data_IF_705963491597
#
_entry.id   IF_705963491597
#
_cell.length_a   1.000
_cell.length_b   1.000
_cell.length_c   1.000
_cell.angle_alpha   90.00
_cell.angle_beta   90.00
_cell.angle_gamma   90.00
#
_symmetry.space_group_name_H-M   'P 1'
#
loop_
_entity.id
_entity.type
_entity.pdbx_description
1 polymer ?
#
# COMPACT_ATOMS: atom_id res chain seq x y z
N UNK A 1 -2.99 1.60 14.11
CA UNK A 1 -2.76 -0.15 13.39
C UNK A 1 -4.15 -0.58 13.62
N UNK A 2 -3.96 -1.29 12.59
CA UNK A 2 -5.76 -1.92 13.15
C UNK A 2 -5.21 -3.49 13.70
N UNK A 3 -6.16 -4.08 14.08
CA UNK A 3 -5.89 -5.61 14.74
C UNK A 3 -6.80 -6.65 13.92
N UNK A 4 -6.69 -7.48 13.32
CA UNK A 4 -7.02 -8.58 12.15
C UNK A 4 -8.06 -9.34 13.10
N UNK A 5 -8.17 -9.20 14.57
CA UNK A 5 -9.06 -9.88 15.26
C UNK A 5 -10.22 -9.15 15.51
N UNK A 6 -10.09 -7.99 15.34
CA UNK A 6 -11.58 -6.81 15.33
C UNK A 6 -12.55 -7.30 14.44
N UNK A 7 -13.82 -7.53 15.84
CA UNK A 7 -14.41 -8.22 14.82
C UNK A 7 -15.29 -7.42 13.54
N UNK A 8 -15.43 -6.01 13.56
CA UNK A 8 -15.80 -5.00 12.22
C UNK A 8 -14.42 -5.44 11.12
N UNK A 9 -13.09 -5.40 11.74
CA UNK A 9 -12.05 -5.91 10.48
C UNK A 9 -12.36 -6.90 9.66
N UNK A 10 -12.89 -8.58 10.60
CA UNK A 10 -13.11 -10.09 10.13
C UNK A 10 -14.13 -9.42 9.31
N UNK A 11 -15.52 -8.70 9.55
CA UNK A 11 -16.22 -8.70 9.04
C UNK A 11 -16.53 -7.94 7.17
N UNK A 12 -15.60 -7.03 7.26
CA UNK A 12 -15.27 -6.61 5.95
C UNK A 12 -13.97 -7.71 5.61
N UNK A 13 -13.15 -8.04 5.82
CA UNK A 13 -12.71 -9.08 5.34
C UNK A 13 -13.25 -10.06 4.42
N UNK A 14 -14.34 -10.32 5.19
CA UNK A 14 -15.30 -11.60 4.74
C UNK A 14 -16.21 -11.53 3.08
N UNK A 15 -16.56 -9.99 3.51
CA UNK A 15 -16.94 -9.22 2.34
C UNK A 15 -15.91 -9.05 1.10
N UNK A 16 -14.85 -8.40 1.24
CA UNK A 16 -14.03 -8.93 0.42
C UNK A 16 -13.64 -9.90 0.15
N UNK A 17 -13.36 -10.89 0.78
CA UNK A 17 -12.70 -12.24 0.91
C UNK A 17 -13.45 -12.73 -0.57
N UNK A 18 -15.44 -12.64 -0.16
CA UNK A 18 -16.36 -13.50 -1.02
C UNK A 18 -16.16 -12.96 -2.72
N UNK A 19 -16.02 -11.61 -2.37
CA UNK A 19 -16.10 -10.73 -3.58
C UNK A 19 -14.86 -11.44 -4.59
N UNK A 20 -13.55 -11.30 -4.36
CA UNK A 20 -12.54 -11.90 -4.19
C UNK A 20 -12.50 -12.96 -4.90
N UNK A 21 -13.25 -14.28 -4.02
CA UNK A 21 -13.65 -15.53 -4.96
C UNK A 21 -14.62 -15.68 -6.12
N UNK A 22 -15.79 -14.67 -5.91
CA UNK A 22 -16.49 -15.00 -7.10
C UNK A 22 -15.76 -14.39 -8.11
N UNK A 23 -15.34 -13.61 -7.85
CA UNK A 23 -14.30 -13.29 -9.49
C UNK A 23 -13.15 -14.17 -10.05
N UNK A 24 -12.94 -14.93 -8.88
CA UNK A 24 -11.89 -16.08 -9.21
C UNK A 24 -12.31 -16.78 -9.96
N UNK A 25 -13.97 -17.45 -9.22
CA UNK A 25 -14.31 -18.74 -9.79
C UNK A 25 -15.42 -18.43 -10.84
N UNK A 26 -15.38 -17.78 -11.68
CA UNK A 26 -15.96 -17.19 -12.56
C UNK A 26 -15.14 -17.55 -13.57
N UNK A 27 -15.17 -18.68 -14.58
CA UNK A 27 -14.79 -19.16 -15.49
C UNK A 27 -14.48 -17.86 -17.21
N UNK A 28 -14.58 -17.27 -16.77
CA UNK A 28 -15.11 -15.90 -17.92
C UNK A 28 -14.29 -14.78 -17.81
N UNK A 29 -13.19 -14.73 -19.07
CA UNK A 29 -12.78 -14.12 -19.31
C UNK A 29 -12.82 -12.77 -18.29
N UNK A 30 -11.89 -12.23 -17.42
CA UNK A 30 -12.32 -10.86 -16.51
C UNK A 30 -12.74 -9.61 -17.86
N UNK A 31 -14.30 -9.92 -17.73
CA UNK A 31 -15.07 -9.04 -18.34
C UNK A 31 -15.42 -7.54 -17.36
N UNK A 32 -15.23 -6.47 -17.78
CA UNK A 32 -15.54 -5.19 -17.28
C UNK A 32 -17.03 -5.15 -16.44
N UNK A 33 -17.88 -5.89 -17.07
CA UNK A 33 -19.60 -6.13 -16.48
C UNK A 33 -19.07 -6.96 -15.35
N UNK A 34 -18.48 -8.11 -15.73
CA UNK A 34 -18.60 -8.78 -14.26
C UNK A 34 -17.96 -8.57 -13.05
N UNK A 35 -16.87 -7.64 -13.70
CA UNK A 35 -16.12 -7.68 -12.25
C UNK A 35 -16.93 -5.95 -11.65
N UNK A 36 -18.17 -5.23 -12.29
CA UNK A 36 -18.87 -4.24 -11.81
C UNK A 36 -19.93 -5.11 -11.18
N UNK A 37 -20.32 -5.90 -11.40
CA UNK A 37 -21.54 -6.82 -11.31
C UNK A 37 -20.73 -6.94 -8.78
N UNK A 38 -19.53 -7.41 -9.46
CA UNK A 38 -19.16 -7.89 -8.07
C UNK A 38 -18.40 -6.75 -6.87
N UNK A 39 -18.48 -5.98 -7.62
CA UNK A 39 -18.00 -4.39 -7.29
C UNK A 39 -19.13 -4.07 -6.64
N UNK A 40 -20.43 -3.91 -7.11
CA UNK A 40 -21.51 -3.57 -6.85
C UNK A 40 -22.65 -4.36 -5.34
N UNK A 41 -22.55 -5.62 -5.47
CA UNK A 41 -22.66 -6.55 -4.77
C UNK A 41 -21.76 -6.46 -3.66
N UNK A 42 -20.44 -6.29 -3.23
CA UNK A 42 -19.53 -6.22 -2.34
C UNK A 42 -19.83 -4.92 -1.80
N UNK A 43 -19.97 -3.62 -2.37
CA UNK A 43 -20.41 -2.20 -2.00
C UNK A 43 -21.76 -2.14 -1.44
N UNK A 44 -22.69 -3.16 -1.85
CA UNK A 44 -24.46 -3.14 -1.38
C UNK A 44 -23.96 -3.98 0.40
N UNK A 45 -22.70 -4.65 0.31
CA UNK A 45 -22.92 -5.57 1.65
C UNK A 45 -22.20 -4.56 2.70
N UNK A 46 -21.10 -3.90 2.12
CA UNK A 46 -20.53 -3.46 2.68
C UNK A 46 -21.39 -1.88 3.73
N UNK A 47 -22.55 -1.22 2.56
CA UNK A 47 -23.39 -0.18 3.05
C UNK A 47 -24.38 -0.81 4.01
N UNK A 48 -24.87 -2.13 4.07
CA UNK A 48 -25.68 -2.40 4.79
C UNK A 48 -24.74 -2.96 6.20
N UNK A 49 -23.48 -3.46 6.16
CA UNK A 49 -22.91 -3.51 7.49
C UNK A 49 -22.61 -2.08 8.16
N UNK A 50 -22.66 -1.13 7.36
CA UNK A 50 -22.34 0.30 7.87
C UNK A 50 -23.31 0.61 8.32
N UNK A 51 -24.53 0.88 8.19
CA UNK A 51 -25.73 1.56 8.32
C UNK A 51 -26.11 0.56 9.59
N UNK A 52 -25.81 -0.23 9.99
CA UNK A 52 -26.22 -1.38 11.50
C UNK A 52 -25.24 -0.84 12.63
N UNK A 53 -24.19 -0.20 12.24
CA UNK A 53 -22.97 0.11 13.59
C UNK A 53 -23.71 1.66 14.17
N UNK A 54 -23.80 1.65 15.24
CA UNK A 54 -23.70 2.78 16.42
C UNK A 54 -22.78 3.82 15.83
N UNK A 55 -23.58 5.15 15.70
CA UNK A 55 -23.06 6.36 15.28
C UNK A 55 -21.41 6.36 15.93
N UNK A 56 -21.07 6.36 17.29
CA UNK A 56 -19.91 6.23 17.46
C UNK A 56 -18.76 5.05 17.28
N UNK A 57 -19.21 3.47 16.65
CA UNK A 57 -18.67 2.79 15.82
C UNK A 57 -18.43 2.94 14.31
N UNK A 58 -19.02 4.14 13.59
CA UNK A 58 -19.06 4.13 12.08
C UNK A 58 -17.46 4.84 11.61
N UNK A 59 -17.11 5.35 12.34
CA UNK A 59 -15.61 5.91 12.44
C UNK A 59 -14.77 4.80 12.74
N UNK A 60 -14.74 3.68 13.51
CA UNK A 60 -14.22 2.30 13.72
C UNK A 60 -13.91 1.21 12.55
N UNK A 61 -15.39 1.08 12.72
CA UNK A 61 -15.79 -0.03 11.11
C UNK A 61 -15.23 0.21 9.95
N UNK A 62 -14.88 1.98 9.20
CA UNK A 62 -14.29 2.26 8.30
C UNK A 62 -12.55 2.32 8.01
N UNK A 63 -12.14 2.62 9.70
CA UNK A 63 -10.76 2.19 10.23
C UNK A 63 -10.32 0.64 9.35
N UNK A 64 -11.21 0.07 10.22
CA UNK A 64 -11.33 -1.60 10.31
C UNK A 64 -11.56 -2.17 8.67
N UNK A 65 -12.70 -1.65 7.83
CA UNK A 65 -12.46 -1.54 6.51
C UNK A 65 -11.18 -1.83 5.77
N UNK A 66 -10.53 -0.55 5.77
CA UNK A 66 -9.88 0.25 5.32
C UNK A 66 -8.32 -0.86 5.15
N UNK A 67 -8.28 -1.09 7.09
CA UNK A 67 -7.12 -2.25 7.06
C UNK A 67 -7.89 -3.48 6.54
N UNK A 68 -8.73 -3.98 6.70
CA UNK A 68 -8.78 -5.49 5.79
C UNK A 68 -8.72 -6.00 4.41
N UNK A 69 -8.85 -4.46 3.81
CA UNK A 69 -8.12 -3.81 2.52
C UNK A 69 -6.44 -4.57 2.14
N UNK A 70 -5.86 -3.61 3.04
CA UNK A 70 -4.32 -4.52 3.03
C UNK A 70 -4.17 -5.88 3.53
N UNK A 71 -4.74 -6.48 4.70
CA UNK A 71 -4.41 -7.75 4.87
C UNK A 71 -4.76 -8.92 4.14
N UNK A 72 -6.38 -8.48 3.37
CA UNK A 72 -6.37 -9.33 1.98
C UNK A 72 -5.73 -9.43 1.39
N UNK A 73 -5.25 -8.11 0.78
CA UNK A 73 -3.82 -7.63 -0.13
C UNK A 73 -2.25 -8.22 0.72
N UNK A 74 -2.24 -8.98 1.46
CA UNK A 74 -1.20 -9.82 2.05
C UNK A 74 -1.45 -10.99 1.42
N UNK A 75 -2.57 -11.54 1.17
CA UNK A 75 -2.38 -12.95 1.11
C UNK A 75 -2.92 -12.93 -0.97
N UNK A 76 -3.52 -12.13 -1.29
CA UNK A 76 -3.42 -12.06 -2.69
C UNK A 76 -3.40 -10.15 -3.09
N UNK A 77 -2.80 -9.91 -3.25
CA UNK A 77 -1.94 -8.50 -4.11
C UNK A 77 -2.61 -8.17 -5.14
N UNK A 78 -3.56 -9.10 -5.70
CA UNK A 78 -3.89 -8.85 -6.96
C UNK A 78 -5.14 -8.66 -6.95
N UNK A 79 -6.28 -8.47 -5.80
CA UNK A 79 -7.37 -8.24 -5.54
C UNK A 79 -7.17 -6.42 -4.87
N UNK A 80 -6.32 -5.71 -4.74
CA UNK A 80 -5.97 -4.49 -3.82
C UNK A 80 -7.62 -3.26 -5.02
N UNK A 81 -7.14 -3.55 -6.05
CA UNK A 81 -8.08 -2.90 -7.03
C UNK A 81 -9.89 -2.40 -6.90
N UNK A 82 -9.69 -3.97 -7.02
CA UNK A 82 -11.26 -4.40 -6.79
C UNK A 82 -12.29 -4.01 -5.21
N UNK A 83 -11.27 -4.06 -4.34
CA UNK A 83 -11.48 -3.80 -2.93
C UNK A 83 -11.41 -2.18 -2.53
N UNK A 84 -10.62 -1.57 -3.21
CA UNK A 84 -10.95 -0.23 -3.20
C UNK A 84 -11.86 0.51 -4.22
N UNK A 85 -12.50 -0.06 -5.17
CA UNK A 85 -13.25 -0.31 -5.67
C UNK A 85 -14.56 -0.12 -5.05
N UNK A 86 -14.84 -1.50 -3.98
CA UNK A 86 -15.73 -1.31 -3.42
C UNK A 86 -15.81 -0.79 -2.63
N UNK A 87 -15.16 -0.23 -1.84
CA UNK A 87 -15.12 0.48 -0.76
C UNK A 87 -15.68 2.19 -1.54
N UNK A 88 -14.90 2.71 -2.06
CA UNK A 88 -15.70 4.00 -3.09
C UNK A 88 -16.77 3.55 -3.40
N UNK A 89 -17.27 2.77 -3.88
CA UNK A 89 -18.87 2.70 -4.13
C UNK A 89 -19.51 2.70 -3.29
N UNK A 90 -19.14 1.46 -2.14
CA UNK A 90 -20.09 2.01 -0.79
C UNK A 90 -20.37 3.18 -0.24
N UNK A 91 -19.21 3.81 -0.40
CA UNK A 91 -18.81 4.98 0.22
C UNK A 91 -20.12 5.66 -0.34
N UNK A 92 -19.97 6.08 -1.54
CA UNK A 92 -21.11 7.11 -2.84
C UNK A 92 -22.47 6.70 -2.33
N UNK A 93 -22.74 5.37 -1.72
CA UNK A 93 -24.16 4.68 -1.42
C UNK A 93 -24.60 5.46 0.09
N UNK A 94 -23.59 5.33 1.05
CA UNK A 94 -24.08 5.78 2.20
C UNK A 94 -25.28 6.93 2.77
N UNK A 95 -25.95 6.49 3.12
CA UNK A 95 -26.92 7.66 3.68
C UNK A 95 -26.40 8.73 4.60
N UNK A 96 -27.08 10.21 4.48
CA UNK A 96 -26.27 11.34 5.28
C UNK A 96 -26.30 11.33 7.02
N UNK A 97 -26.99 10.28 7.75
CA UNK A 97 -27.39 9.97 8.90
C UNK A 97 -25.90 8.64 9.18
N UNK A 98 -25.33 8.12 8.60
CA UNK A 98 -23.85 7.38 8.31
C UNK A 98 -22.86 8.58 8.82
N UNK A 99 -22.53 8.81 9.99
CA UNK A 99 -21.59 10.08 10.29
C UNK A 99 -20.33 9.58 10.81
N UNK A 100 -19.24 9.99 10.59
CA UNK A 100 -17.85 9.57 11.71
C UNK A 100 -17.29 11.21 11.87
N UNK A 101 -15.88 11.44 12.49
CA UNK A 101 -15.56 12.72 12.35
C UNK A 101 -15.08 13.57 11.47
N UNK A 102 -14.95 12.84 10.45
CA UNK A 102 -14.69 13.46 8.93
C UNK A 102 -15.83 13.79 7.99
N UNK A 103 -17.10 13.55 8.58
CA UNK A 103 -18.34 13.99 8.00
C UNK A 103 -19.36 12.97 7.70
N UNK A 104 -20.10 13.51 6.93
CA UNK A 104 -21.36 12.83 6.82
C UNK A 104 -21.72 12.35 5.44
N UNK A 105 -22.31 10.42 5.59
CA UNK A 105 -22.21 10.06 4.27
C UNK A 105 -21.07 9.50 3.39
N UNK A 106 -21.11 9.71 2.19
CA UNK A 106 -19.46 10.17 1.69
C UNK A 106 -18.77 10.69 2.19
N UNK A 107 -18.99 12.03 2.41
CA UNK A 107 -17.90 12.82 2.53
C UNK A 107 -16.92 12.10 4.56
N UNK A 108 -17.87 11.50 4.78
CA UNK A 108 -17.28 10.87 5.89
C UNK A 108 -16.02 10.15 5.46
N UNK A 109 -16.71 8.74 5.18
CA UNK A 109 -16.18 7.86 4.68
C UNK A 109 -15.05 8.18 3.70
N UNK A 110 -14.95 9.01 2.82
CA UNK A 110 -13.51 9.32 1.98
C UNK A 110 -12.44 10.45 2.40
N UNK A 111 -13.15 11.01 3.68
CA UNK A 111 -12.05 11.50 4.86
C UNK A 111 -11.41 10.32 5.34
N UNK A 112 -12.20 9.58 5.98
CA UNK A 112 -11.43 8.45 6.57
C UNK A 112 -10.32 7.72 5.43
N UNK A 113 -10.71 7.46 4.49
CA UNK A 113 -9.68 7.07 3.57
C UNK A 113 -8.76 8.22 2.95
N UNK A 114 -8.64 9.37 3.28
CA UNK A 114 -7.67 10.30 3.18
C UNK A 114 -6.75 10.36 4.27
N UNK A 115 -7.05 10.31 5.56
CA UNK A 115 -6.45 10.38 6.60
C UNK A 115 -5.68 8.93 7.29
N UNK A 116 -6.39 7.64 6.70
CA UNK A 116 -5.66 6.64 6.42
C UNK A 116 -4.45 6.25 5.77
N UNK A 117 -4.60 7.14 4.41
CA UNK A 117 -3.43 7.13 3.24
C UNK A 117 -2.63 8.10 3.76
N UNK A 118 -2.79 9.09 4.79
CA UNK A 118 -1.81 9.82 5.09
C UNK A 118 -1.04 9.24 6.79
N UNK A 119 -1.90 8.58 7.16
CA UNK A 119 -0.86 8.35 8.68
C UNK A 119 -0.63 7.01 7.87
N UNK A 120 -0.55 5.96 7.32
CA UNK A 120 0.27 5.17 7.08
C UNK A 120 1.22 5.40 6.16
N UNK A 121 1.22 6.37 5.08
CA UNK A 121 2.54 6.93 4.66
C UNK A 121 3.39 7.37 5.68
N UNK A 122 2.80 7.66 6.92
CA UNK A 122 3.81 8.49 7.70
C UNK A 122 4.51 7.09 8.46
N UNK A 123 3.77 6.06 8.95
CA UNK A 123 4.41 4.72 9.13
C UNK A 123 5.64 4.42 8.55
N UNK A 124 5.76 4.81 7.22
CA UNK A 124 6.97 4.28 6.78
C UNK A 124 8.21 4.84 6.70
N UNK A 125 8.24 5.45 8.57
CA UNK A 125 9.66 5.47 8.67
C UNK A 125 9.91 4.31 9.51
N UNK A 126 10.53 3.37 9.15
CA UNK A 126 11.23 2.22 10.20
C UNK A 126 11.12 3.10 11.55
N UNK A 127 10.73 2.28 12.40
CA UNK A 127 10.82 2.65 14.07
C UNK A 127 12.04 2.88 14.23
N UNK A 128 12.47 4.01 14.57
CA UNK A 128 14.31 4.05 15.04
C UNK A 128 14.39 2.98 16.46
N UNK A 129 14.49 1.85 16.06
CA UNK A 129 15.02 0.99 17.12
C UNK A 129 16.09 1.54 17.31
N UNK A 130 16.47 2.65 18.84
CA UNK A 130 17.72 2.24 19.07
C UNK A 130 19.11 1.39 18.89
N UNK A 131 19.85 1.68 17.78
CA UNK A 131 20.86 0.91 17.54
C UNK A 131 22.08 1.20 18.36
N UNK A 132 22.84 -0.37 18.97
CA UNK A 132 24.21 0.25 19.58
C UNK A 132 25.36 1.24 18.91
N UNK A 133 25.67 1.39 19.39
CA UNK A 133 27.16 2.85 19.09
C UNK A 133 27.98 1.55 18.13
N UNK A 134 28.04 1.32 16.81
CA UNK A 134 29.13 0.68 16.52
C UNK A 134 29.04 1.80 14.79
N UNK A 135 30.35 1.92 14.76
CA UNK A 135 30.38 2.31 13.17
C UNK A 135 30.16 1.61 11.89
N UNK A 136 29.01 1.59 11.50
CA UNK A 136 28.52 0.54 10.24
C UNK A 136 29.21 1.56 9.02
N UNK A 137 29.27 0.90 8.24
CA UNK A 137 29.60 0.71 6.72
C UNK A 137 28.14 1.17 5.90
N UNK A 138 28.52 1.95 5.12
CA UNK A 138 27.21 3.05 4.40
C UNK A 138 26.33 2.14 3.55
N UNK A 139 27.09 0.58 3.64
CA UNK A 139 26.37 -0.59 2.59
C UNK A 139 25.46 -1.13 3.16
N UNK A 140 24.95 -0.72 4.61
CA UNK A 140 24.35 -1.78 5.32
C UNK A 140 22.18 -0.86 5.41
N UNK A 141 21.54 -1.59 4.92
CA UNK A 141 20.51 -1.08 4.96
C UNK A 141 19.65 -0.92 6.34
N UNK A 142 19.65 0.35 6.77
CA UNK A 142 19.82 0.52 8.19
C UNK A 142 17.92 -0.06 8.68
N UNK A 143 17.25 -0.47 8.00
CA UNK A 143 15.96 -1.02 8.08
C UNK A 143 15.88 -2.36 8.46
N UNK A 144 16.91 -3.23 8.44
CA UNK A 144 17.30 -4.45 8.70
C UNK A 144 17.00 -4.63 10.04
N UNK A 145 16.72 -5.17 10.99
CA UNK A 145 16.84 -5.96 12.07
C UNK A 145 18.14 -6.32 12.34
N UNK A 146 18.84 -5.89 13.54
CA UNK A 146 20.16 -6.11 13.67
C UNK A 146 19.81 -7.31 14.69
N UNK A 147 20.72 -8.39 15.12
CA UNK A 147 20.36 -9.28 15.83
C UNK A 147 21.97 -9.39 16.72
N UNK A 148 22.05 -9.58 18.16
CA UNK A 148 23.66 -9.64 18.89
C UNK A 148 23.52 -11.50 18.86
N UNK A 149 24.80 -11.92 18.88
CA UNK A 149 25.20 -13.25 18.64
C UNK A 149 24.56 -14.13 20.13
N UNK A 150 24.75 -13.22 20.74
CA UNK A 150 23.82 -13.87 21.81
C UNK A 150 22.38 -14.22 22.05
N UNK A 151 21.79 -13.16 21.27
CA UNK A 151 20.19 -13.23 20.90
C UNK A 151 20.08 -14.29 19.80
N UNK A 152 20.89 -14.81 19.01
CA UNK A 152 21.25 -15.81 18.34
C UNK A 152 21.57 -17.20 19.08
N UNK A 153 22.28 -17.57 19.65
CA UNK A 153 22.98 -18.07 20.60
C UNK A 153 21.34 -18.97 21.28
N UNK A 154 21.33 -18.02 22.69
CA UNK A 154 20.45 -17.82 24.00
C UNK A 154 18.67 -18.16 23.56
N UNK A 155 18.21 -17.19 22.05
CA UNK A 155 16.59 -16.99 21.85
C UNK A 155 16.60 -16.85 20.40
N UNK A 156 17.25 -17.72 20.27
CA UNK A 156 16.95 -18.42 18.30
C UNK A 156 15.20 -17.86 18.12
N UNK A 157 14.59 -19.09 18.85
CA UNK A 157 12.76 -18.92 18.61
C UNK A 157 12.27 -17.14 18.09
N UNK A 158 12.66 -16.79 19.50
CA UNK A 158 12.38 -14.91 19.48
C UNK A 158 13.18 -14.07 18.65
N UNK A 159 13.90 -14.30 17.84
CA UNK A 159 14.86 -14.16 17.13
C UNK A 159 14.28 -14.14 15.42
N UNK A 160 13.73 -15.64 15.49
CA UNK A 160 12.79 -15.73 14.44
C UNK A 160 11.47 -15.14 14.41
N UNK A 161 10.65 -15.13 15.12
CA UNK A 161 9.50 -14.39 15.37
C UNK A 161 9.78 -13.24 15.08
N UNK A 162 10.66 -11.98 15.53
CA UNK A 162 11.29 -11.01 15.38
C UNK A 162 10.94 -10.76 13.82
N UNK A 163 12.30 -11.47 13.15
CA UNK A 163 12.49 -11.45 11.95
C UNK A 163 10.96 -11.81 10.64
N UNK A 164 10.22 -12.56 11.50
CA UNK A 164 8.79 -12.55 11.06
C UNK A 164 7.51 -11.70 10.86
N UNK A 165 7.75 -10.86 12.14
CA UNK A 165 7.21 -9.87 12.37
C UNK A 165 7.43 -8.59 11.01
N UNK A 166 8.90 -8.24 10.88
CA UNK A 166 9.35 -7.53 10.27
C UNK A 166 9.28 -7.92 8.92
N UNK A 167 9.21 -8.95 8.17
CA UNK A 167 9.14 -9.36 7.21
C UNK A 167 7.51 -8.96 6.69
N UNK A 168 6.64 -9.59 7.80
CA UNK A 168 4.67 -8.90 7.56
C UNK A 168 4.99 -7.34 7.53
N UNK A 169 5.74 -6.59 8.47
CA UNK A 169 5.44 -5.48 8.30
C UNK A 169 6.07 -5.04 6.99
N UNK A 170 7.27 -4.98 5.83
CA UNK A 170 7.66 -5.01 5.25
C UNK A 170 6.43 -4.84 4.04
N UNK A 171 5.81 -6.20 3.73
CA UNK A 171 4.93 -6.30 2.97
C UNK A 171 3.80 -5.78 3.26
N UNK A 172 3.13 -5.51 4.35
CA UNK A 172 2.21 -4.32 4.43
C UNK A 172 2.57 -3.28 4.19
N UNK A 173 3.64 -2.37 4.48
CA UNK A 173 3.98 -1.17 3.64
C UNK A 173 4.09 -1.30 2.55
N UNK A 174 4.99 -2.18 1.79
CA UNK A 174 4.70 -2.43 0.28
C UNK A 174 3.19 -2.46 -0.73
N UNK A 175 2.36 -2.80 0.29
CA UNK A 175 0.90 -2.82 -0.15
C UNK A 175 0.19 -1.81 -0.17
N UNK A 176 0.42 -1.07 1.07
CA UNK A 176 0.54 0.44 1.53
C UNK A 176 0.68 1.62 0.46
N UNK A 177 1.68 1.46 -0.30
CA UNK A 177 3.04 2.20 -1.09
C UNK A 177 1.90 1.83 -2.44
N UNK A 178 1.17 0.86 -2.57
CA UNK A 178 0.43 0.47 -3.64
C UNK A 178 -0.78 0.95 -3.62
N UNK A 179 -1.55 0.65 -2.67
CA UNK A 179 -3.00 1.45 -1.98
C UNK A 179 -2.97 2.75 -2.66
N UNK A 180 -1.77 3.67 -1.81
CA UNK A 180 -1.65 5.04 -2.03
C UNK A 180 -0.97 5.46 -3.27
N UNK A 181 -0.83 4.98 -4.50
CA UNK A 181 -0.28 4.64 -5.99
C UNK A 181 -2.13 4.62 -6.61
N UNK A 182 -2.59 3.52 -6.10
CA UNK A 182 -3.85 3.08 -7.11
C UNK A 182 -4.93 4.23 -6.36
N UNK A 183 -5.04 4.53 -5.17
CA UNK A 183 -5.92 5.58 -4.83
C UNK A 183 -5.98 6.86 -5.49
N UNK A 184 -4.86 7.49 -5.45
CA UNK A 184 -4.29 8.60 -6.56
C UNK A 184 -4.53 8.31 -8.29
N UNK A 185 -3.79 6.92 -8.89
CA UNK A 185 -4.33 6.94 -10.23
C UNK A 185 -5.68 6.72 -10.73
N UNK A 186 -6.93 6.27 -9.26
CA UNK A 186 -8.36 6.01 -9.41
C UNK A 186 -8.80 7.41 -9.19
N UNK A 187 -8.17 8.24 -8.87
CA UNK A 187 -8.91 10.00 -8.55
C UNK A 187 -9.91 9.13 -7.30
N UNK A 188 -9.56 8.55 -6.20
CA UNK A 188 -10.22 8.12 -5.15
C UNK A 188 -10.02 9.09 -3.98
N UNK A 189 -8.93 9.81 -4.10
CA UNK A 189 -8.28 10.84 -3.31
C UNK A 189 -7.66 11.91 -4.04
N UNK A 190 -8.55 13.69 -3.50
CA UNK A 190 -8.27 15.20 -4.43
C UNK A 190 -8.04 16.16 -2.84
N UNK A 191 -6.99 16.32 -3.44
CA UNK A 191 -6.51 17.41 -2.59
C UNK A 191 -4.22 17.38 -2.25
N UNK A 192 -3.80 17.68 -1.51
CA UNK A 192 -2.76 17.93 -1.25
C UNK A 192 -2.06 16.94 -1.43
N UNK A 193 -2.33 15.76 -1.19
CA UNK A 193 -1.95 14.12 -1.54
C UNK A 193 -0.81 14.04 -3.01
N UNK A 194 -0.66 14.47 -3.73
CA UNK A 194 -0.09 14.57 -4.96
C UNK A 194 1.20 14.88 -4.55
N UNK A 195 1.57 15.78 -3.43
CA UNK A 195 2.53 16.43 -3.17
C UNK A 195 3.17 15.38 -1.86
N UNK A 196 2.52 15.07 -0.96
CA UNK A 196 3.07 13.75 -0.32
C UNK A 196 3.36 13.02 -1.26
N UNK A 197 2.96 12.41 -2.45
CA UNK A 197 3.46 11.69 -3.04
C UNK A 197 5.07 11.73 -3.87
N UNK A 198 5.09 13.34 -4.15
CA UNK A 198 6.13 13.94 -4.80
C UNK A 198 6.77 13.63 -3.98
N UNK A 199 6.85 13.95 -2.50
CA UNK A 199 7.59 14.18 -1.53
C UNK A 199 8.19 12.83 -0.98
N UNK A 200 7.10 11.95 -0.81
CA UNK A 200 7.90 10.08 -0.62
C UNK A 200 8.94 9.79 -1.56
N UNK A 201 8.72 9.98 -3.34
CA UNK A 201 9.05 9.70 -4.11
C UNK A 201 10.72 10.17 -3.93
N UNK A 202 10.63 11.31 -3.97
CA UNK A 202 12.12 12.11 -3.91
C UNK A 202 13.15 12.24 -2.62
N UNK A 203 12.39 11.65 -1.97
CA UNK A 203 12.74 11.22 -0.30
C UNK A 203 13.52 9.67 -0.80
N UNK A 204 12.72 8.60 -1.28
CA UNK A 204 13.07 7.55 -1.35
C UNK A 204 14.13 7.45 -2.93
N UNK A 205 14.00 7.98 -3.83
CA UNK A 205 15.23 8.15 -4.57
C UNK A 205 16.76 9.21 -4.26
N UNK A 206 16.84 9.61 -2.85
CA UNK A 206 17.64 10.00 -2.88
C UNK A 206 19.01 9.55 -1.66
N UNK A 207 19.70 8.50 -2.21
CA UNK A 207 20.47 7.42 -2.02
C UNK A 207 21.37 7.93 -0.98
N UNK A 208 22.34 9.48 -1.60
CA UNK A 208 23.00 10.20 -0.69
C UNK A 208 22.22 10.47 0.87
N UNK A 209 21.50 10.36 1.08
CA UNK A 209 20.86 10.59 2.79
C UNK A 209 21.43 9.48 3.38
N UNK A 210 21.84 10.15 4.98
CA UNK A 210 22.16 9.03 6.15
C UNK A 210 21.47 8.28 6.23
N UNK A 211 20.05 7.49 6.26
CA UNK A 211 18.95 6.90 6.35
C UNK A 211 18.23 6.29 5.44
N UNK A 212 18.76 6.05 4.16
CA UNK A 212 18.07 5.22 2.74
C UNK A 212 17.92 4.11 2.94
N UNK A 213 16.20 3.41 2.81
CA UNK A 213 16.31 1.97 3.24
C UNK A 213 15.60 1.41 1.74
N UNK A 214 15.91 -0.05 1.64
CA UNK A 214 15.92 -0.74 0.80
C UNK A 214 14.25 -0.53 0.24
N UNK A 215 13.38 -1.27 1.70
CA UNK A 215 12.02 -0.82 1.53
C UNK A 215 11.14 0.20 1.17
N UNK A 216 11.74 1.49 1.79
CA UNK A 216 10.93 3.23 1.26
C UNK A 216 11.30 2.78 -0.39
N UNK A 217 12.70 2.85 -0.76
CA UNK A 217 12.49 2.51 -2.35
C UNK A 217 11.62 1.87 -2.95
N UNK A 218 11.29 0.52 -2.59
CA UNK A 218 11.03 -0.67 -3.46
C UNK A 218 9.45 -0.07 -3.12
N UNK A 219 8.41 0.48 -1.83
CA UNK A 219 7.38 1.16 -1.97
C UNK A 219 7.04 2.71 -2.55
N UNK A 220 8.02 3.25 -2.77
CA UNK A 220 8.08 4.51 -3.87
C UNK A 220 7.98 3.72 -5.31
N UNK A 221 8.81 2.94 -5.59
CA UNK A 221 9.17 2.74 -7.10
C UNK A 221 7.53 1.86 -7.41
N UNK A 222 6.76 0.90 -6.25
CA UNK A 222 5.53 0.65 -6.83
C UNK A 222 4.92 1.27 -6.79
N UNK A 223 4.41 2.68 -5.52
CA UNK A 223 3.68 3.51 -5.60
C UNK A 223 4.01 4.25 -7.15
N UNK A 224 4.76 4.83 -7.91
CA UNK A 224 5.47 5.39 -8.77
C UNK A 224 4.65 4.73 -9.76
N UNK A 225 5.24 3.70 -10.16
CA UNK A 225 4.48 2.70 -10.84
C UNK A 225 2.71 2.58 -11.23
N UNK A 226 2.37 2.53 -9.89
CA UNK A 226 0.70 2.42 -9.62
C UNK A 226 0.27 3.95 -10.30
N UNK A 227 0.82 4.67 -9.98
CA UNK A 227 0.38 6.40 -10.57
C UNK A 227 1.22 7.22 -11.24
N UNK A 228 1.59 6.40 -11.83
CA UNK A 228 2.79 7.16 -12.93
C UNK A 228 2.19 7.95 -14.58
N UNK A 229 1.14 7.43 -14.67
CA UNK A 229 0.37 8.83 -15.73
C UNK A 229 -0.29 9.62 -14.70
N UNK A 230 -0.85 9.21 -14.05
CA UNK A 230 -1.65 10.16 -13.43
C UNK A 230 -0.99 11.69 -12.68
N UNK A 231 0.49 11.54 -12.18
CA UNK A 231 1.02 11.84 -11.31
C UNK A 231 2.13 12.92 -12.52
N UNK A 232 1.91 12.08 -13.65
CA UNK A 232 3.11 13.04 -14.92
C UNK A 232 2.04 14.34 -15.39
N UNK A 233 0.90 14.00 -14.82
CA UNK A 233 -0.29 15.25 -15.23
C UNK A 233 0.43 16.57 -14.19
N UNK A 234 0.61 16.02 -13.25
CA UNK A 234 0.73 16.84 -11.90
C UNK A 234 2.05 17.43 -11.81
N UNK A 235 3.25 16.63 -12.56
CA UNK A 235 4.42 16.98 -12.22
C UNK A 235 5.62 17.05 -13.33
N UNK A 236 6.87 18.11 -13.22
CA UNK A 236 7.71 17.87 -14.16
C UNK A 236 9.13 16.91 -13.57
N UNK A 237 8.98 16.46 -12.51
CA UNK A 237 10.18 16.01 -12.16
C UNK A 237 10.38 14.10 -13.28
N UNK A 238 9.59 14.17 -13.73
CA UNK A 238 9.41 12.77 -13.91
C UNK A 238 10.86 12.09 -15.17
N UNK A 239 11.49 13.56 -15.78
CA UNK A 239 12.51 13.26 -16.09
C UNK A 239 14.35 12.84 -14.84
N UNK A 240 13.66 13.74 -13.62
CA UNK A 240 14.79 13.79 -12.68
C UNK A 240 15.01 12.33 -12.22
N UNK A 241 13.65 11.78 -12.13
CA UNK A 241 12.94 10.12 -11.72
C UNK A 241 13.82 9.36 -12.19
N UNK A 242 13.73 9.00 -13.56
CA UNK A 242 14.09 8.49 -14.81
C UNK A 242 16.04 8.47 -14.67
N UNK A 243 16.63 9.80 -14.58
CA UNK A 243 17.88 9.58 -14.66
C UNK A 243 18.87 9.39 -13.08
N UNK A 244 17.65 9.16 -11.79
CA UNK A 244 18.26 9.33 -10.52
C UNK A 244 18.22 7.12 -10.54
N UNK A 245 17.29 6.86 -11.39
CA UNK A 245 16.76 5.66 -11.02
C UNK A 245 17.74 4.87 -12.35
N UNK A 246 18.20 5.27 -13.61
CA UNK A 246 18.75 4.67 -14.25
C UNK A 246 20.34 4.31 -13.67
N UNK A 247 21.17 5.54 -13.34
CA UNK A 247 22.12 6.00 -12.25
C UNK A 247 22.35 4.37 -11.16
N UNK A 248 20.80 3.99 -10.63
CA UNK A 248 21.01 2.81 -9.66
C UNK A 248 21.69 1.39 -10.47
N UNK A 249 21.00 1.29 -11.30
CA UNK A 249 20.98 -0.16 -12.42
C UNK A 249 22.71 -0.41 -12.24
N UNK A 250 23.60 0.69 -12.91
CA UNK A 250 24.65 0.96 -13.08
C UNK A 250 26.06 0.74 -11.48
N UNK A 251 25.22 1.20 -10.67
CA UNK A 251 25.33 1.16 -9.16
C UNK A 251 26.50 0.28 -8.46
N UNK A 252 27.46 -0.42 -7.84
CA UNK A 252 27.86 -1.19 -7.66
C UNK A 252 27.36 -1.52 -5.91
N UNK A 253 27.10 -0.83 -5.54
CA UNK A 253 26.59 -0.99 -3.87
C UNK A 253 25.12 -0.71 -3.81
N UNK A 254 24.20 -1.44 -4.79
CA UNK A 254 22.66 -1.67 -4.80
C UNK A 254 22.30 -2.86 -4.71
N UNK A 255 21.39 -3.56 -4.17
CA UNK A 255 20.70 -4.87 -4.08
C UNK A 255 20.29 -5.11 -5.71
N UNK A 256 20.12 -6.54 -5.30
CA UNK A 256 19.24 -7.31 -6.60
C UNK A 256 18.28 -6.55 -6.70
N UNK A 257 17.22 -6.48 -5.39
CA UNK A 257 15.48 -5.64 -5.41
C UNK A 257 15.60 -4.50 -5.72
N UNK A 258 16.55 -3.35 -5.35
CA UNK A 258 16.70 -2.28 -6.00
C UNK A 258 16.73 -1.80 -7.49
N UNK A 259 17.42 -2.76 -8.18
CA UNK A 259 17.91 -3.19 -9.31
C UNK A 259 17.23 -3.71 -10.36
N UNK A 260 16.05 -4.33 -10.17
CA UNK A 260 14.66 -5.28 -10.24
C UNK A 260 13.93 -4.05 -10.37
N UNK A 261 13.75 -3.53 -9.13
CA UNK A 261 12.69 -2.06 -9.01
C UNK A 261 12.48 -1.27 -9.74
N UNK A 262 13.90 -0.45 -10.13
CA UNK A 262 14.56 -0.11 -10.76
C UNK A 262 14.18 0.40 -12.33
N UNK A 263 13.91 -1.26 -12.88
CA UNK A 263 14.20 -1.69 -14.12
C UNK A 263 12.78 -1.69 -14.40
N UNK A 264 11.91 -2.17 -13.41
CA UNK A 264 10.49 -2.54 -13.52
C UNK A 264 9.90 -0.55 -13.76
N UNK A 265 10.33 -0.20 -13.33
CA UNK A 265 9.78 1.19 -12.73
C UNK A 265 10.98 2.00 -14.51
N UNK A 266 11.23 2.00 -14.73
CA UNK A 266 12.33 2.79 -15.92
C UNK A 266 11.19 2.03 -16.94
N UNK A 267 11.19 0.83 -17.29
CA UNK A 267 10.32 0.38 -18.03
C UNK A 267 8.82 0.99 -18.19
N UNK A 268 8.35 0.81 -17.49
CA UNK A 268 7.27 1.90 -17.34
C UNK A 268 7.07 3.51 -18.01
N UNK A 269 8.24 3.90 -16.96
CA UNK A 269 8.32 5.57 -16.90
C UNK A 269 8.41 5.82 -18.75
N UNK A 270 10.04 5.15 -19.40
CA UNK A 270 10.09 5.17 -20.60
C UNK A 270 8.93 4.62 -21.68
N UNK A 271 8.04 3.39 -21.38
CA UNK A 271 7.10 3.16 -22.50
C UNK A 271 5.78 3.81 -22.61
N UNK A 272 6.13 5.27 -22.40
CA UNK A 272 4.89 6.09 -22.13
C UNK A 272 4.37 5.89 -20.39
N UNK A 273 4.48 6.85 -19.58
CA UNK A 273 4.09 6.72 -18.01
C UNK A 273 2.71 6.21 -18.00
N UNK A 274 1.94 4.83 -17.39
CA UNK A 274 1.16 3.74 -17.37
C UNK A 274 0.79 4.06 -15.55
N UNK A 275 -0.65 4.01 -15.50
CA UNK A 275 -1.52 3.66 -14.05
C UNK A 275 -1.10 2.40 -13.99
N UNK A 276 0.10 1.15 -13.49
CA UNK A 276 -0.06 -0.23 -13.24
C UNK A 276 -1.49 -0.63 -12.51
N UNK A 277 -1.91 -1.22 -12.88
CA UNK A 277 -3.05 -1.84 -12.23
C UNK A 277 -2.36 -3.10 -10.77
N UNK A 278 -3.21 -3.18 -9.81
CA UNK A 278 -2.47 -4.02 -8.86
C UNK A 278 -2.19 -5.95 -9.40
N UNK A 279 -3.04 -6.04 -10.37
CA UNK A 279 -2.54 -7.44 -11.06
C UNK A 279 -1.06 -7.25 -12.01
N UNK A 280 -0.93 -6.09 -12.40
CA UNK A 280 0.42 -5.34 -13.01
C UNK A 280 1.16 -5.41 -11.75
N UNK A 281 1.02 -4.67 -11.02
CA UNK A 281 2.21 -4.71 -10.07
C UNK A 281 2.65 -5.53 -9.36
N UNK A 282 2.13 -6.77 -9.12
CA UNK A 282 1.95 -7.76 -8.42
C UNK A 282 2.27 -8.69 -9.05
N UNK A 283 2.53 -9.31 -10.42
CA UNK A 283 2.82 -10.28 -11.03
C UNK A 283 3.67 -11.22 -10.55
N UNK A 284 3.24 -12.25 -10.30
CA UNK A 284 4.28 -13.53 -9.62
C UNK A 284 6.32 -13.51 -9.75
N UNK A 285 6.32 -13.39 -10.77
CA UNK A 285 7.84 -13.03 -11.47
C UNK A 285 8.21 -11.75 -10.63
N UNK A 286 7.32 -10.56 -10.42
CA UNK A 286 7.51 -9.37 -10.68
C UNK A 286 8.00 -9.28 -8.36
N UNK A 287 7.49 -10.32 -7.94
CA UNK A 287 7.36 -9.86 -6.64
C UNK A 287 8.84 -10.68 -5.82
N UNK A 288 9.72 -9.52 -5.95
CA UNK A 288 11.22 -9.55 -5.09
C UNK A 288 11.27 -8.90 -3.63
N UNK A 289 11.39 -10.12 -2.46
CA UNK A 289 11.49 -9.22 -1.50
C UNK A 289 13.24 -9.55 -1.08
#
# INVERSE_FOLDING_TARGET
MGDPNHPFQREAFTIFQAAWLSLQQGQHQFSPTVTDEIVEQASDELVAATVTKQADQVGVFFYSTLSAIVDHATQSPASLDLMLQAYVHAANKLPTQVSSDYGQGTQGAMGELNWWIIEEADGFIPPLQNFATGEKSSAEDHSNPQFQEREVKDRLNGVLDRAQEWRQHRVRCTLMSAAMGRCYALNLVRGSEGRNVIAFVNSALNLGGQKWSEAQFVGAAIMLRACAKSLAADTSQMSEWMQKVEALLWGDSVSFAIKSHSELLLRNLRSGPHDETSIQLFQLKDWLF
#
